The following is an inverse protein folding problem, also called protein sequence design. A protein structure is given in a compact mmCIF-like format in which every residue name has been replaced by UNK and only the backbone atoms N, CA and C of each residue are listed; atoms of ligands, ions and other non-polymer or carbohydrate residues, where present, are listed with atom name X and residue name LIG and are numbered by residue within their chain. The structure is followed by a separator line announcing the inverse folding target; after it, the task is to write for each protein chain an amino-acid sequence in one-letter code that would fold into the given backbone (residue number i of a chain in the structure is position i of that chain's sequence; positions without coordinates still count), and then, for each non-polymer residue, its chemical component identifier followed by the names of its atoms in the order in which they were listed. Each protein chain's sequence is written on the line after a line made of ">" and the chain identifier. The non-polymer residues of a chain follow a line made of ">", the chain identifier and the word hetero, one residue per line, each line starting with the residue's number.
data_IF_061220412842
#
_entry.id   IF_061220412842
#
_cell.length_a   1.000
_cell.length_b   1.000
_cell.length_c   1.000
_cell.angle_alpha   90.00
_cell.angle_beta   90.00
_cell.angle_gamma   90.00
#
_symmetry.space_group_name_H-M   'P 1'
#
loop_
_entity.id
_entity.type
_entity.pdbx_description
1 polymer ?
#
# COMPACT_ATOMS: atom_id res chain seq x y z
N UNK A 1 3.79 1.17 8.36
CA UNK A 1 3.92 2.52 7.64
C UNK A 1 5.34 2.89 6.83
N UNK A 2 5.42 3.54 5.74
CA UNK A 2 6.33 3.88 4.86
C UNK A 2 7.24 5.22 4.74
N UNK A 3 7.92 5.75 3.65
CA UNK A 3 8.56 6.91 3.90
C UNK A 3 7.48 7.46 2.76
N UNK A 4 7.38 6.69 1.83
CA UNK A 4 5.82 7.23 0.55
C UNK A 4 4.58 7.75 1.37
N UNK A 5 4.15 7.08 2.22
CA UNK A 5 3.34 7.89 3.15
C UNK A 5 3.91 8.87 3.82
N UNK A 6 4.42 8.81 4.25
CA UNK A 6 4.95 10.07 5.22
C UNK A 6 4.67 11.37 4.23
N UNK A 7 6.05 11.13 3.15
CA UNK A 7 5.82 11.92 2.23
C UNK A 7 4.87 12.47 1.40
N UNK A 8 4.33 11.27 0.82
CA UNK A 8 2.86 11.46 -0.03
C UNK A 8 1.32 11.98 1.07
N UNK A 9 1.82 11.96 2.22
CA UNK A 9 0.44 12.66 3.06
C UNK A 9 1.20 14.23 3.72
N UNK A 10 2.48 14.31 3.85
CA UNK A 10 2.98 16.14 4.02
C UNK A 10 2.57 16.55 3.05
N UNK A 11 3.02 16.27 1.49
CA UNK A 11 3.04 16.48 0.33
C UNK A 11 1.41 17.03 -0.03
N UNK A 12 0.99 16.11 0.11
CA UNK A 12 -0.90 16.27 -0.57
C UNK A 12 -1.19 17.35 0.68
N UNK A 13 -1.14 17.21 1.82
CA UNK A 13 -1.12 18.47 2.98
C UNK A 13 -0.79 19.69 2.68
N UNK A 14 0.18 19.94 1.86
CA UNK A 14 0.85 21.15 1.60
C UNK A 14 0.02 22.03 0.32
N UNK A 15 -0.83 20.70 -0.67
CA UNK A 15 -1.26 21.29 -1.69
C UNK A 15 -2.82 22.01 -1.15
N UNK A 16 -3.33 20.64 -0.15
CA UNK A 16 -5.21 20.60 -0.15
C UNK A 16 -5.20 21.20 1.79
N UNK A 17 -4.16 21.79 1.90
CA UNK A 17 -4.09 22.14 3.23
C UNK A 17 -4.69 21.08 4.71
N UNK A 18 -5.17 21.29 5.79
CA UNK A 18 -5.46 20.68 6.47
C UNK A 18 -7.02 19.68 6.07
N UNK A 19 -7.91 20.18 4.97
CA UNK A 19 -8.94 19.17 4.52
C UNK A 19 -8.60 17.30 4.37
N UNK A 20 -7.02 17.48 3.92
CA UNK A 20 -6.67 16.29 4.26
C UNK A 20 -6.40 15.28 4.95
N UNK A 21 -7.01 15.77 6.40
CA UNK A 21 -7.08 14.95 7.30
C UNK A 21 -8.22 14.17 7.29
N UNK A 22 -9.17 14.35 7.05
CA UNK A 22 -10.17 13.89 6.89
C UNK A 22 -9.75 12.06 5.55
N UNK A 23 -9.07 12.51 4.94
CA UNK A 23 -8.32 11.03 3.93
C UNK A 23 -7.61 10.47 4.93
N UNK A 24 -6.18 11.25 5.86
CA UNK A 24 -5.82 10.36 6.46
C UNK A 24 -6.63 9.29 7.69
N UNK A 25 -7.71 9.86 8.35
CA UNK A 25 -8.46 9.18 9.36
C UNK A 25 -9.15 8.24 8.59
N UNK A 26 -10.07 8.43 7.66
CA UNK A 26 -10.57 7.55 6.44
C UNK A 26 -9.41 6.16 6.76
N UNK A 27 -8.28 6.70 5.79
CA UNK A 27 -7.12 5.49 5.06
C UNK A 27 -6.45 4.53 6.68
N UNK A 28 -6.46 4.97 7.62
CA UNK A 28 -5.90 4.74 8.42
C UNK A 28 -6.63 4.05 9.43
N UNK A 29 -7.94 4.98 9.53
CA UNK A 29 -8.95 4.06 10.39
C UNK A 29 -9.53 2.68 9.70
N UNK A 30 -9.69 3.19 8.47
CA UNK A 30 -10.34 1.32 8.01
C UNK A 30 -9.15 0.51 7.96
N UNK A 31 -7.87 0.72 7.96
CA UNK A 31 -6.91 -0.32 8.49
C UNK A 31 -6.70 -1.08 9.45
N UNK A 32 -7.69 -0.21 10.60
CA UNK A 32 -8.03 -0.71 12.13
C UNK A 32 -9.28 -1.35 12.25
N UNK A 33 -10.13 -1.11 11.44
CA UNK A 33 -11.70 -1.42 11.34
C UNK A 33 -11.21 -2.79 10.36
N UNK A 34 -10.53 -2.59 9.60
CA UNK A 34 -10.31 -3.99 8.83
C UNK A 34 -10.01 -4.97 9.93
N UNK A 35 -8.81 -4.70 10.25
CA UNK A 35 -7.79 -5.46 10.95
C UNK A 35 -8.73 -5.92 12.78
N UNK A 36 -9.37 -5.11 13.20
CA UNK A 36 -10.56 -5.83 14.32
C UNK A 36 -11.91 -6.81 13.29
N UNK A 37 -12.50 -6.48 12.31
CA UNK A 37 -13.18 -7.40 11.88
C UNK A 37 -12.74 -8.91 10.91
N UNK A 38 -11.51 -8.47 10.71
CA UNK A 38 -11.05 -9.65 9.48
C UNK A 38 -9.97 -10.05 9.92
N UNK A 39 -9.32 -9.88 10.99
CA UNK A 39 -7.98 -10.43 12.01
C UNK A 39 -8.41 -11.80 12.35
N UNK A 40 -10.02 -11.46 12.98
CA UNK A 40 -10.91 -12.95 14.06
C UNK A 40 -11.43 -13.46 13.02
N UNK A 41 -11.44 -13.40 11.60
CA UNK A 41 -11.99 -14.26 10.88
C UNK A 41 -10.92 -14.74 9.87
N UNK A 42 -9.68 -14.38 9.61
CA UNK A 42 -8.30 -14.68 8.80
C UNK A 42 -7.85 -15.56 9.26
N UNK A 43 -7.91 -15.57 11.35
CA UNK A 43 -7.06 -16.35 12.37
C UNK A 43 -8.13 -17.51 12.13
N UNK A 44 -9.54 -17.92 11.96
CA UNK A 44 -9.60 -19.12 11.51
C UNK A 44 -9.59 -19.76 9.80
N UNK A 45 -9.61 -19.25 9.12
CA UNK A 45 -8.86 -19.69 7.90
C UNK A 45 -7.44 -19.60 7.26
N UNK A 46 -6.90 -20.39 7.34
CA UNK A 46 -5.51 -20.58 6.67
C UNK A 46 -5.47 -20.51 5.27
N UNK A 47 -5.41 -19.46 4.81
CA UNK A 47 -4.69 -19.24 3.51
C UNK A 47 -3.37 -18.68 3.57
N UNK A 48 -2.70 -19.03 2.18
CA UNK A 48 -1.80 -18.54 2.51
C UNK A 48 -1.70 -17.03 1.50
N UNK A 49 -2.68 -16.62 0.67
CA UNK A 49 -3.00 -15.69 -0.26
C UNK A 49 -4.01 -15.05 -0.29
N UNK A 50 -4.68 -13.83 -0.90
CA UNK A 50 -5.66 -13.52 -0.67
C UNK A 50 -6.41 -13.84 -2.21
N UNK A 51 -5.44 -14.16 -3.27
CA UNK A 51 -6.15 -14.57 -4.13
C UNK A 51 -7.14 -16.21 -4.26
N UNK A 52 -6.59 -16.83 -3.16
CA UNK A 52 -6.55 -18.46 -2.61
C UNK A 52 -7.86 -18.49 -1.77
N UNK A 53 -7.93 -17.00 -0.92
CA UNK A 53 -9.03 -17.03 -0.01
C UNK A 53 -10.46 -16.67 -1.11
N UNK A 54 -10.12 -15.72 -1.54
CA UNK A 54 -11.27 -15.32 -2.76
C UNK A 54 -12.19 -16.48 -3.84
N UNK A 55 -10.81 -17.31 -4.24
CA UNK A 55 -11.01 -18.62 -5.38
C UNK A 55 -11.93 -19.53 -3.99
N UNK A 56 -11.52 -19.61 -3.22
CA UNK A 56 -11.84 -20.86 -2.25
C UNK A 56 -13.65 -20.33 -1.98
N UNK A 57 -13.89 -18.75 -1.30
CA UNK A 57 -14.83 -18.46 -0.88
C UNK A 57 -16.14 -18.67 -1.63
N UNK A 58 -15.35 -17.42 -3.00
CA UNK A 58 -16.30 -16.64 -3.74
C UNK A 58 -16.56 -17.19 -4.93
N UNK A 59 -15.37 -17.48 -5.81
CA UNK A 59 -15.23 -17.47 -7.34
C UNK A 59 -15.22 -19.05 -7.61
N UNK A 60 -14.04 -19.68 -6.95
CA UNK A 60 -13.94 -21.01 -7.80
C UNK A 60 -13.51 -21.21 -8.96
N UNK A 61 -12.86 -20.27 -9.50
CA UNK A 61 -12.22 -20.12 -11.13
C UNK A 61 -11.45 -19.83 -10.95
N UNK A 62 -10.27 -20.34 -11.72
CA UNK A 62 -8.80 -20.37 -12.33
C UNK A 62 -8.56 -19.39 -12.95
N UNK A 63 -9.14 -18.44 -13.53
CA UNK A 63 -9.02 -17.24 -14.46
C UNK A 63 -9.53 -15.88 -12.87
N UNK A 64 -9.96 -15.75 -12.34
CA UNK A 64 -10.71 -15.35 -11.95
C UNK A 64 -9.41 -15.13 -10.34
N UNK A 65 -8.93 -15.93 -10.11
CA UNK A 65 -7.64 -16.38 -9.04
C UNK A 65 -6.58 -15.66 -9.51
N UNK A 66 -6.36 -15.84 -10.83
CA UNK A 66 -5.10 -15.07 -11.62
C UNK A 66 -5.24 -13.60 -11.51
N UNK A 67 -6.15 -13.32 -12.22
CA UNK A 67 -6.71 -11.68 -12.01
C UNK A 67 -6.39 -10.96 -10.67
N UNK A 68 -7.02 -11.96 -9.79
CA UNK A 68 -6.68 -11.17 -8.32
C UNK A 68 -5.21 -11.23 -8.00
N UNK A 69 -4.56 -12.07 -8.19
CA UNK A 69 -3.11 -12.33 -7.95
C UNK A 69 -2.15 -11.18 -8.56
N UNK A 70 -2.66 -10.89 -9.96
CA UNK A 70 -2.37 -10.07 -10.84
C UNK A 70 -2.29 -8.39 -10.11
N UNK A 71 -3.69 -8.36 -9.78
CA UNK A 71 -4.06 -7.20 -9.29
C UNK A 71 -3.66 -7.20 -7.90
N UNK A 72 -3.63 -7.96 -6.97
CA UNK A 72 -2.86 -7.99 -5.70
C UNK A 72 -1.12 -7.74 -5.77
N UNK A 73 -0.32 -7.79 -6.85
CA UNK A 73 1.15 -8.27 -7.07
C UNK A 73 1.05 -6.39 -7.90
N UNK A 74 -0.08 -5.80 -8.34
CA UNK A 74 0.48 -4.27 -8.91
C UNK A 74 0.12 -3.00 -7.82
N UNK A 75 -0.10 -3.73 -6.66
CA UNK A 75 -0.35 -2.86 -5.44
C UNK A 75 1.34 -2.78 -4.79
N UNK A 76 1.77 -4.10 -4.92
CA UNK A 76 3.18 -4.06 -4.16
C UNK A 76 3.98 -3.41 -4.66
N UNK A 77 4.04 -3.37 -5.96
CA UNK A 77 4.84 -2.86 -7.43
C UNK A 77 4.74 -1.31 -6.82
N UNK A 78 3.36 -0.64 -7.13
CA UNK A 78 3.15 0.61 -6.93
C UNK A 78 3.29 1.06 -5.51
N UNK A 79 3.73 0.40 -4.86
CA UNK A 79 4.39 0.55 -3.23
C UNK A 79 5.70 0.51 -2.65
N UNK A 80 6.29 -0.64 -3.64
CA UNK A 80 7.82 -0.59 -3.42
C UNK A 80 8.58 1.03 -4.48
N UNK A 81 7.94 0.85 -5.73
CA UNK A 81 8.38 2.00 -6.40
C UNK A 81 7.90 3.19 -5.59
N UNK A 82 6.77 3.53 -5.15
CA UNK A 82 6.62 4.89 -4.66
C UNK A 82 7.11 4.91 -3.14
N UNK A 83 7.42 4.14 -2.67
CA UNK A 83 8.81 4.21 -1.25
C UNK A 83 9.93 4.68 -1.95
N UNK A 84 10.89 4.02 -2.84
CA UNK A 84 11.95 3.91 -3.40
C UNK A 84 11.90 5.54 -4.20
N UNK A 85 11.19 5.70 -4.67
CA UNK A 85 10.92 7.48 -4.96
C UNK A 85 11.13 8.51 -4.11
N UNK A 86 10.05 8.85 -3.30
CA UNK A 86 10.31 9.14 -1.84
C UNK A 86 11.45 9.43 -1.30
N UNK A 87 11.92 8.39 -0.92
CA UNK A 87 12.98 8.52 0.10
C UNK A 87 14.70 8.59 -1.11
N UNK A 88 14.72 8.45 -2.59
CA UNK A 88 15.64 8.89 -3.10
C UNK A 88 15.27 10.58 -3.24
N UNK A 89 14.30 10.72 -3.84
CA UNK A 89 13.74 12.27 -3.26
C UNK A 89 14.24 13.39 -2.05
N UNK A 90 13.92 12.51 -1.05
CA UNK A 90 14.12 13.13 0.37
C UNK A 90 15.69 13.23 0.69
N UNK A 91 16.43 11.77 0.02
CA UNK A 91 17.76 11.81 -0.03
C UNK A 91 18.88 12.96 -0.59
N UNK A 92 18.28 13.43 -2.10
CA UNK A 92 18.90 13.88 -2.91
C UNK A 92 18.49 15.47 -2.40
N UNK A 93 17.14 15.95 -1.29
CA UNK A 93 17.34 17.18 -0.87
C UNK A 93 18.56 17.39 0.18
N UNK A 94 18.97 15.98 1.15
CA UNK A 94 19.73 16.23 2.06
C UNK A 94 21.57 16.47 1.87
N UNK A 95 21.22 16.02 0.71
CA UNK A 95 22.71 15.35 0.03
C UNK A 95 23.45 16.13 -1.15
N UNK A 96 22.12 16.49 -2.03
CA UNK A 96 22.75 17.09 -3.10
C UNK A 96 23.12 16.28 -4.00
N UNK A 97 23.72 14.63 -3.80
CA UNK A 97 23.87 13.81 -4.75
C UNK A 97 22.14 13.48 -5.72
N UNK A 98 22.36 12.94 -7.34
CA UNK A 98 21.46 12.64 -7.66
C UNK A 98 20.33 11.76 -6.94
N UNK A 99 19.29 11.68 -7.48
CA UNK A 99 18.15 10.56 -6.58
C UNK A 99 18.40 9.23 -7.68
N UNK A 100 18.58 9.35 -8.59
CA UNK A 100 18.24 7.82 -9.72
C UNK A 100 18.96 6.52 -8.73
N UNK A 101 20.24 6.70 -8.56
CA UNK A 101 21.21 5.58 -7.63
C UNK A 101 20.15 4.84 -6.91
N UNK A 102 19.29 5.44 -5.85
CA UNK A 102 18.81 5.61 -4.51
C UNK A 102 17.56 4.52 -5.09
N UNK A 103 17.00 5.15 -5.85
CA UNK A 103 15.73 4.99 -6.68
C UNK A 103 15.28 3.28 -7.86
N UNK A 104 16.97 3.15 -7.60
CA UNK A 104 16.63 1.76 -8.29
C UNK A 104 17.35 0.87 -7.43
N UNK A 105 18.15 0.99 -6.02
CA UNK A 105 19.16 0.22 -5.41
C UNK A 105 17.72 -0.30 -4.71
#
# INVERSE_FOLDING_TARGET
>A
MGVGNFMGHAGSAYINGLPWLAFIVGEQGSKIIFAIFFAGLAGRMTYNTFPEMIDDLITRDKITRALCGVLASSIMIAWVGGQGKAFGELFATFTGVSPEPIIII
#
